data_IF_612157096852
#
_entry.id   IF_612157096852
#
_cell.length_a   1.000
_cell.length_b   1.000
_cell.length_c   1.000
_cell.angle_alpha   90.00
_cell.angle_beta   90.00
_cell.angle_gamma   90.00
#
_symmetry.space_group_name_H-M   'P 1'
#
loop_
_entity.id
_entity.type
_entity.pdbx_description
1 polymer ?
#
# COMPACT_ATOMS: atom_id res chain seq x y z
N UNK A 1 -4.76 -18.47 18.39
CA UNK A 1 -3.41 -18.01 17.70
C UNK A 1 -3.58 -16.72 16.93
N UNK A 2 -4.17 -15.54 16.75
CA UNK A 2 -4.29 -14.93 15.90
C UNK A 2 -2.40 -13.95 15.80
N UNK A 3 -1.73 -15.29 14.57
CA UNK A 3 -0.85 -14.27 13.99
C UNK A 3 -0.87 -13.40 13.59
N UNK A 4 -0.51 -11.92 14.72
CA UNK A 4 -0.44 -11.21 13.75
C UNK A 4 0.96 -11.12 12.64
N UNK A 5 0.19 -11.13 10.87
CA UNK A 5 0.86 -10.67 9.68
C UNK A 5 1.46 -9.27 9.62
N UNK A 6 2.63 -9.57 10.38
CA UNK A 6 3.12 -7.76 10.31
C UNK A 6 4.04 -7.89 9.47
N UNK A 7 3.98 -7.27 8.11
CA UNK A 7 5.00 -6.90 7.06
C UNK A 7 6.25 -5.82 7.49
N UNK A 8 7.18 -6.38 7.52
CA UNK A 8 8.20 -5.19 8.27
C UNK A 8 9.07 -4.85 6.73
N UNK A 9 8.96 -3.68 6.34
CA UNK A 9 9.61 -3.45 5.22
C UNK A 9 11.32 -2.71 5.44
N UNK A 10 12.13 -3.52 5.17
CA UNK A 10 13.82 -3.64 5.11
C UNK A 10 14.13 -2.22 5.11
N UNK A 11 14.30 -1.79 6.03
CA UNK A 11 14.97 -0.48 5.72
C UNK A 11 16.82 0.09 4.92
N UNK A 12 17.17 -1.32 5.60
CA UNK A 12 18.92 -1.53 4.94
C UNK A 12 19.06 -1.60 3.47
N UNK A 13 18.32 -2.27 2.90
CA UNK A 13 18.43 -1.90 1.42
C UNK A 13 17.94 -0.86 0.76
N UNK A 14 16.68 0.04 1.64
CA UNK A 14 16.33 1.28 1.25
C UNK A 14 17.24 1.98 0.75
N UNK A 15 17.07 2.73 -0.35
CA UNK A 15 17.61 4.24 -0.90
C UNK A 15 17.12 4.93 -1.49
N UNK A 16 16.82 6.27 -1.44
CA UNK A 16 16.11 7.53 -1.81
C UNK A 16 16.43 7.88 -2.83
N UNK A 17 17.34 7.26 -3.97
CA UNK A 17 17.94 7.09 -5.01
C UNK A 17 17.21 5.64 -5.84
N UNK A 18 16.50 4.62 -4.89
CA UNK A 18 16.25 3.62 -5.47
C UNK A 18 14.16 3.18 -5.14
N UNK A 19 13.90 4.90 -4.91
CA UNK A 19 12.32 4.22 -4.31
C UNK A 19 11.46 3.68 -5.76
N UNK A 20 10.86 2.65 -5.54
CA UNK A 20 10.19 1.85 -6.49
C UNK A 20 8.92 2.47 -6.63
N UNK A 21 9.09 3.43 -7.92
CA UNK A 21 7.67 4.20 -8.75
C UNK A 21 6.84 3.22 -9.24
N UNK A 22 7.04 2.36 -9.14
CA UNK A 22 6.32 0.97 -9.48
C UNK A 22 5.25 0.58 -8.68
N UNK A 23 4.18 -0.39 -8.29
CA UNK A 23 3.49 -1.18 -7.62
C UNK A 23 4.36 -2.84 -7.93
N UNK A 24 5.42 -2.87 -6.57
CA UNK A 24 6.18 -4.04 -6.33
C UNK A 24 5.60 -5.25 -5.71
N UNK A 25 4.47 -4.44 -4.49
CA UNK A 25 3.92 -5.23 -3.96
C UNK A 25 2.25 -4.97 -4.33
N UNK A 26 1.61 -6.12 -3.96
CA UNK A 26 -0.40 -5.94 -4.29
C UNK A 26 -0.57 -7.11 -3.80
N UNK A 27 -1.37 -6.33 -2.17
CA UNK A 27 -2.18 -6.42 -1.50
C UNK A 27 -3.63 -6.82 -2.16
N UNK A 28 -4.23 -8.21 -1.63
CA UNK A 28 -5.52 -8.94 -1.99
C UNK A 28 -6.35 -8.21 -1.03
N UNK A 29 -7.39 -7.28 -1.09
CA UNK A 29 -8.52 -6.93 -0.38
C UNK A 29 -9.77 -7.16 -0.73
N UNK A 30 -11.00 -8.14 0.45
CA UNK A 30 -12.03 -8.22 0.45
C UNK A 30 -12.90 -7.25 -0.05
N UNK A 31 -12.48 -6.13 0.56
CA UNK A 31 -13.30 -4.42 -0.20
C UNK A 31 -12.58 -3.35 -0.01
N UNK A 32 -12.89 -3.28 -0.92
CA UNK A 32 -11.42 -2.41 -1.80
C UNK A 32 -11.78 -0.75 -1.20
N UNK A 33 -13.32 -0.47 -1.05
CA UNK A 33 -13.78 0.76 -0.01
C UNK A 33 -13.26 0.81 0.91
N UNK A 34 -13.97 -0.30 2.04
CA UNK A 34 -13.27 -0.39 3.07
C UNK A 34 -11.67 0.04 3.33
N UNK A 35 -10.87 -0.55 2.47
CA UNK A 35 -9.85 -0.87 2.51
C UNK A 35 -9.81 0.82 2.11
N UNK A 36 -9.78 1.29 1.27
CA UNK A 36 -9.18 2.82 0.61
C UNK A 36 -9.85 3.55 1.89
N UNK A 37 -10.79 3.61 2.91
CA UNK A 37 -11.41 4.43 3.48
C UNK A 37 -10.49 3.95 5.09
N UNK A 38 -10.28 3.10 5.27
CA UNK A 38 -9.16 2.74 6.54
C UNK A 38 -7.68 3.40 5.76
N UNK A 39 -7.17 3.51 4.85
CA UNK A 39 -6.26 3.81 4.24
C UNK A 39 -6.20 5.42 4.57
N UNK A 40 -6.59 6.14 4.44
CA UNK A 40 -7.47 7.56 4.34
C UNK A 40 -7.62 7.98 5.83
N UNK A 41 -8.13 6.72 6.72
CA UNK A 41 -7.75 6.95 8.68
C UNK A 41 -6.74 7.34 9.50
N UNK A 42 -5.65 6.36 8.39
CA UNK A 42 -4.35 6.20 8.90
C UNK A 42 -3.46 7.58 8.60
N UNK A 43 -3.92 7.75 7.65
CA UNK A 43 -3.51 9.40 6.88
C UNK A 43 -2.37 9.07 6.33
N UNK A 44 -2.20 7.48 5.45
CA UNK A 44 -1.69 7.35 4.13
C UNK A 44 -1.44 8.31 2.96
N UNK A 45 -0.63 8.17 2.25
CA UNK A 45 -0.64 9.06 1.29
C UNK A 45 -0.94 7.98 -0.13
N UNK A 46 -2.22 8.63 -0.30
CA UNK A 46 -3.03 8.02 -1.26
C UNK A 46 -2.50 8.36 -2.86
N UNK A 47 -1.06 7.63 -4.06
CA UNK A 47 -0.92 7.67 -4.90
C UNK A 47 -2.48 7.74 -5.85
N UNK A 48 -3.39 7.15 -5.92
CA UNK A 48 -4.55 7.07 -7.08
C UNK A 48 -5.91 6.82 -5.92
N UNK A 49 -6.84 7.50 -6.46
CA UNK A 49 -8.18 6.49 -6.12
C UNK A 49 -8.35 5.40 -6.28
N UNK A 50 -9.59 4.86 -6.07
CA UNK A 50 -9.87 3.68 -6.61
C UNK A 50 -10.40 3.32 -8.16
N UNK A 51 -9.33 2.84 -8.87
CA UNK A 51 -9.34 2.65 -10.30
C UNK A 51 -10.09 1.18 -10.61
N UNK A 52 -11.21 1.59 -11.37
CA UNK A 52 -12.14 0.66 -11.91
C UNK A 52 -13.15 0.52 -11.23
N UNK A 53 -12.99 0.63 -9.79
CA UNK A 53 -13.93 -0.40 -7.99
C UNK A 53 -12.87 -1.50 -7.99
N UNK A 54 -11.81 -1.74 -8.84
CA UNK A 54 -11.00 -2.75 -8.41
C UNK A 54 -9.43 -2.25 -8.10
N UNK A 55 -8.79 -1.37 -7.74
CA UNK A 55 -7.63 -1.43 -7.43
C UNK A 55 -7.15 0.08 -7.17
N UNK A 56 -6.09 0.49 -6.18
CA UNK A 56 -5.56 1.49 -5.79
C UNK A 56 -4.41 1.61 -5.54
N UNK A 57 -3.41 2.70 -5.32
CA UNK A 57 -2.13 2.77 -5.19
C UNK A 57 -1.96 3.44 -3.99
N UNK A 58 -0.97 3.11 -2.94
CA UNK A 58 -0.65 4.12 -1.69
C UNK A 58 0.96 3.91 -1.99
N UNK A 59 1.28 5.23 -0.94
CA UNK A 59 2.56 5.49 -0.77
C UNK A 59 2.95 5.90 0.62
N UNK A 60 3.53 4.59 0.95
CA UNK A 60 4.57 3.96 2.32
C UNK A 60 5.42 5.97 2.62
N UNK A 61 5.24 5.83 3.68
CA UNK A 61 6.31 6.88 4.46
C UNK A 61 7.72 6.98 4.17
N UNK A 62 8.56 5.75 3.40
CA UNK A 62 9.50 5.92 2.45
C UNK A 62 9.53 6.07 1.09
N UNK A 63 8.21 6.07 0.78
CA UNK A 63 8.19 6.60 -0.72
C UNK A 63 7.79 5.34 -1.59
N UNK A 64 7.43 4.11 -1.18
CA UNK A 64 7.27 2.97 -1.70
C UNK A 64 5.71 2.97 -2.56
N UNK A 65 5.46 2.57 -3.64
CA UNK A 65 3.99 2.63 -3.94
C UNK A 65 4.35 1.28 -3.69
N UNK A 66 2.44 0.55 -3.25
CA UNK A 66 2.60 -0.28 -2.90
C UNK A 66 0.59 -0.22 -3.91
N UNK A 67 0.57 -1.24 -4.28
CA UNK A 67 -0.93 -1.79 -5.17
C UNK A 67 -1.54 -2.42 -3.84
N UNK A 68 -3.10 -1.88 -4.17
CA UNK A 68 -4.30 -2.96 -3.38
C UNK A 68 -5.29 -3.15 -4.60
N UNK A 69 -5.46 -4.24 -4.37
CA UNK A 69 -6.35 -4.61 -5.34
C UNK A 69 -7.62 -5.67 -4.57
N UNK A 70 -8.96 -6.15 -5.34
CA UNK A 70 -9.46 -6.71 -5.24
C UNK A 70 -9.46 -7.89 -6.00
#
# INVERSE_FOLDING_TARGET
MQGETNIVLDSKIYSPEHVFNIPVVQFAADDIEESYEYMKSINVELVTGIENGHWFNIKDPDGNVIMICK
#
